data_IF_306864841640
#
_entry.id   IF_306864841640
#
_cell.length_a   1.000
_cell.length_b   1.000
_cell.length_c   1.000
_cell.angle_alpha   90.00
_cell.angle_beta   90.00
_cell.angle_gamma   90.00
#
_symmetry.space_group_name_H-M   'P 1'
#
loop_
_entity.id
_entity.type
_entity.pdbx_description
1 polymer ?
#
# COMPACT_ATOMS: atom_id res chain seq x y z
N UNK A 1 26.67 9.93 -33.92
CA UNK A 1 25.69 10.39 -34.75
C UNK A 1 24.60 10.87 -33.96
N UNK A 2 24.30 12.24 -34.53
CA UNK A 2 23.06 13.17 -33.32
C UNK A 2 21.82 12.39 -33.89
N UNK A 3 21.30 11.96 -32.80
CA UNK A 3 19.74 11.09 -33.18
C UNK A 3 18.94 11.82 -32.49
N UNK A 4 17.27 11.63 -33.18
CA UNK A 4 16.56 11.87 -32.67
C UNK A 4 15.71 10.89 -31.28
N UNK A 5 15.68 11.30 -30.09
CA UNK A 5 15.15 10.36 -29.31
C UNK A 5 13.67 10.61 -28.44
N UNK A 6 13.00 9.59 -28.54
CA UNK A 6 11.78 9.52 -27.52
C UNK A 6 12.15 9.58 -26.30
N UNK A 7 12.25 10.51 -25.20
CA UNK A 7 11.83 9.52 -23.66
C UNK A 7 11.14 10.26 -22.90
N UNK A 8 10.58 9.31 -21.76
CA UNK A 8 9.79 9.92 -20.63
C UNK A 8 10.38 11.42 -20.31
N UNK A 9 9.13 12.13 -19.54
CA UNK A 9 10.00 13.49 -19.08
C UNK A 9 10.27 13.36 -17.85
N UNK A 10 11.36 13.89 -17.18
CA UNK A 10 11.12 13.93 -16.08
C UNK A 10 10.26 14.74 -14.96
N UNK A 11 9.80 15.46 -15.63
CA UNK A 11 8.78 16.61 -14.53
C UNK A 11 7.55 16.30 -15.10
N UNK A 12 7.10 15.75 -15.87
CA UNK A 12 5.37 15.42 -16.24
C UNK A 12 5.45 13.78 -16.10
N UNK A 13 4.56 13.21 -15.81
CA UNK A 13 4.25 12.01 -15.56
C UNK A 13 3.65 11.82 -16.80
N UNK A 14 3.93 10.28 -17.71
CA UNK A 14 3.31 9.78 -18.90
C UNK A 14 3.26 10.94 -19.96
N UNK A 15 4.34 11.96 -19.68
CA UNK A 15 4.67 12.65 -21.00
C UNK A 15 5.97 12.59 -21.31
N UNK A 16 5.64 11.56 -23.17
CA UNK A 16 6.94 11.94 -23.64
C UNK A 16 7.61 13.23 -24.68
N UNK A 17 8.85 13.45 -24.49
CA UNK A 17 9.60 14.26 -24.90
C UNK A 17 10.19 13.54 -25.84
N UNK A 18 10.77 14.67 -26.83
CA UNK A 18 12.28 14.78 -27.53
C UNK A 18 13.36 14.86 -27.41
N UNK A 19 14.66 14.45 -27.31
CA UNK A 19 15.77 14.65 -27.01
C UNK A 19 16.79 14.43 -28.00
N UNK A 20 18.21 15.11 -28.24
CA UNK A 20 18.77 14.82 -29.13
C UNK A 20 20.26 14.51 -28.06
N UNK A 21 20.90 13.03 -28.86
CA UNK A 21 22.20 12.84 -28.58
C UNK A 21 23.26 12.44 -28.92
N UNK A 22 24.18 12.19 -29.06
CA UNK A 22 25.05 11.68 -29.93
C UNK A 22 25.10 10.02 -29.29
N UNK A 23 24.90 9.25 -30.16
CA UNK A 23 24.81 7.46 -29.31
C UNK A 23 25.91 7.07 -30.21
N UNK A 24 26.23 6.03 -29.27
CA UNK A 24 27.54 5.18 -29.17
C UNK A 24 26.95 3.69 -29.19
N UNK A 25 27.24 3.07 -30.31
CA UNK A 25 26.59 1.46 -31.07
C UNK A 25 27.15 0.52 -29.59
N UNK A 26 26.21 0.21 -29.39
CA UNK A 26 26.29 -1.02 -28.32
C UNK A 26 25.98 -2.53 -29.00
N UNK A 27 25.60 -2.26 -29.73
CA UNK A 27 24.70 -3.48 -31.06
C UNK A 27 23.67 -3.62 -31.84
N UNK A 28 23.17 -4.06 -32.51
CA UNK A 28 22.34 -3.91 -33.45
C UNK A 28 20.76 -3.70 -32.72
N UNK A 29 20.27 -2.40 -33.02
CA UNK A 29 19.49 -1.52 -32.93
C UNK A 29 19.46 -1.34 -31.41
N UNK A 30 20.50 -1.25 -30.51
CA UNK A 30 21.08 -1.02 -29.19
C UNK A 30 22.21 -0.40 -28.86
N UNK A 31 21.82 1.22 -28.32
CA UNK A 31 22.65 2.26 -28.54
C UNK A 31 22.80 2.59 -27.17
N UNK A 32 23.85 3.56 -26.53
CA UNK A 32 24.12 4.47 -25.48
C UNK A 32 24.81 5.70 -25.08
N UNK A 33 24.12 6.49 -24.67
CA UNK A 33 25.02 7.91 -24.04
C UNK A 33 25.14 7.97 -22.87
N UNK A 34 25.54 8.62 -22.12
CA UNK A 34 26.22 9.20 -20.80
C UNK A 34 24.68 10.31 -20.75
N UNK A 35 24.44 9.45 -19.66
CA UNK A 35 22.52 10.05 -19.39
C UNK A 35 23.63 11.62 -18.28
N UNK A 36 24.05 10.65 -17.61
CA UNK A 36 24.33 12.38 -15.94
C UNK A 36 25.25 11.21 -15.50
N UNK A 37 26.53 12.38 -15.21
CA UNK A 37 27.72 12.48 -14.90
C UNK A 37 27.62 12.30 -13.04
N UNK A 38 28.06 10.82 -12.62
CA UNK A 38 28.48 11.08 -11.06
C UNK A 38 29.37 12.21 -10.65
N UNK A 39 29.08 12.67 -10.10
CA UNK A 39 30.16 13.82 -8.78
C UNK A 39 31.56 13.13 -8.51
N UNK A 40 31.23 11.78 -7.76
CA UNK A 40 32.28 11.53 -7.21
C UNK A 40 32.82 9.91 -7.61
N UNK A 41 31.86 9.06 -8.55
CA UNK A 41 32.39 8.31 -9.25
C UNK A 41 31.92 7.78 -10.24
N UNK A 42 32.53 7.54 -11.13
CA UNK A 42 32.63 6.95 -12.55
C UNK A 42 31.72 6.16 -12.72
N UNK A 43 32.11 5.06 -11.73
CA UNK A 43 30.59 3.64 -11.75
C UNK A 43 29.78 4.01 -11.62
N UNK A 44 29.02 4.76 -11.03
CA UNK A 44 28.00 5.80 -11.08
C UNK A 44 27.01 6.16 -12.03
N UNK A 45 27.72 6.77 -13.15
CA UNK A 45 27.59 7.07 -13.80
C UNK A 45 26.55 6.51 -14.49
N UNK A 46 25.16 7.64 -15.34
CA UNK A 46 23.72 7.37 -15.45
C UNK A 46 23.97 6.88 -17.01
N UNK A 47 24.44 5.79 -17.84
CA UNK A 47 24.37 5.81 -19.18
C UNK A 47 22.50 5.21 -19.60
N UNK A 48 22.21 6.12 -20.66
CA UNK A 48 20.92 5.82 -21.23
C UNK A 48 21.21 4.49 -22.01
N UNK A 49 20.54 3.89 -22.47
CA UNK A 49 20.10 2.55 -23.36
C UNK A 49 18.96 2.87 -23.97
N UNK A 50 19.29 2.89 -25.67
CA UNK A 50 18.19 3.88 -26.36
C UNK A 50 18.48 2.40 -27.49
N UNK A 51 17.26 1.75 -27.57
CA UNK A 51 16.83 1.27 -28.64
C UNK A 51 16.04 1.84 -29.64
N UNK A 52 16.11 1.02 -31.37
CA UNK A 52 16.10 1.43 -32.12
C UNK A 52 14.96 0.67 -32.73
N UNK A 53 13.36 0.85 -33.20
CA UNK A 53 12.47 0.16 -33.62
C UNK A 53 12.01 0.78 -35.08
N UNK A 54 12.92 0.02 -36.14
CA UNK A 54 12.51 0.54 -37.41
C UNK A 54 12.57 2.05 -37.91
N UNK A 55 13.64 2.31 -37.10
CA UNK A 55 14.42 4.10 -37.51
C UNK A 55 13.74 4.82 -36.22
N UNK A 56 13.24 4.27 -35.50
CA UNK A 56 12.41 5.01 -33.80
C UNK A 56 12.89 4.54 -32.90
N UNK A 57 14.01 5.99 -32.78
CA UNK A 57 15.11 5.79 -31.73
C UNK A 57 14.15 6.05 -30.24
N UNK A 58 14.52 5.18 -28.91
CA UNK A 58 13.61 5.86 -27.76
C UNK A 58 14.49 5.00 -26.76
N UNK A 59 14.57 5.57 -25.42
CA UNK A 59 15.28 5.55 -24.27
C UNK A 59 14.57 4.56 -23.84
N UNK A 60 14.71 3.15 -23.18
CA UNK A 60 14.58 2.39 -22.35
C UNK A 60 14.62 2.47 -21.25
N UNK A 61 15.63 2.70 -21.07
CA UNK A 61 16.08 3.34 -19.47
C UNK A 61 17.30 4.00 -19.57
N UNK A 62 17.84 4.23 -17.81
CA UNK A 62 18.99 5.06 -17.92
C UNK A 62 19.76 3.97 -16.34
N UNK A 63 20.75 3.51 -16.61
CA UNK A 63 21.36 2.48 -15.71
C UNK A 63 22.70 3.11 -15.19
N UNK A 64 23.04 2.59 -13.88
CA UNK A 64 24.39 3.09 -13.87
C UNK A 64 25.45 1.87 -14.26
N UNK A 65 26.67 2.68 -14.87
CA UNK A 65 27.59 1.80 -15.71
C UNK A 65 28.05 0.53 -14.87
N UNK A 66 28.22 0.45 -13.11
CA UNK A 66 27.91 -0.65 -12.59
C UNK A 66 26.91 -1.62 -12.54
N UNK A 67 25.27 -1.35 -12.45
CA UNK A 67 24.40 -2.19 -12.96
C UNK A 67 24.95 -2.86 -14.52
N UNK A 68 25.35 -2.38 -15.74
CA UNK A 68 25.45 -2.50 -16.63
C UNK A 68 26.89 -3.37 -16.99
N UNK A 69 27.63 -3.78 -16.42
CA UNK A 69 28.94 -4.51 -16.19
C UNK A 69 28.63 -5.91 -15.90
N UNK A 70 28.60 -6.07 -17.29
CA UNK A 70 28.83 -7.78 -17.34
C UNK A 70 27.49 -8.33 -18.01
N UNK A 71 26.62 -7.27 -18.17
CA UNK A 71 25.25 -7.54 -19.05
C UNK A 71 25.65 -7.28 -20.45
N UNK A 72 25.28 -8.44 -20.94
CA UNK A 72 24.89 -8.68 -22.48
C UNK A 72 24.05 -7.64 -23.36
N UNK A 73 24.38 -5.87 -22.89
CA UNK A 73 23.26 -5.14 -23.66
C UNK A 73 22.54 -5.56 -25.13
N UNK A 74 24.20 -5.82 -25.92
CA UNK A 74 23.46 -6.16 -27.75
C UNK A 74 22.34 -7.05 -27.32
N UNK A 75 22.61 -8.12 -26.80
CA UNK A 75 22.07 -9.42 -26.92
C UNK A 75 20.50 -9.10 -26.71
N UNK A 76 20.08 -8.65 -25.02
CA UNK A 76 18.77 -8.47 -24.17
C UNK A 76 17.99 -7.27 -25.18
N UNK A 77 18.84 -6.27 -25.85
CA UNK A 77 18.40 -5.05 -26.58
C UNK A 77 17.73 -5.60 -27.79
N UNK A 78 18.57 -6.48 -28.79
CA UNK A 78 17.85 -6.69 -29.70
C UNK A 78 16.51 -8.09 -29.98
N UNK A 79 17.05 -8.84 -28.71
CA UNK A 79 15.61 -9.82 -28.41
C UNK A 79 14.63 -9.04 -28.08
N UNK A 80 14.19 -8.03 -27.31
CA UNK A 80 13.23 -6.57 -27.34
C UNK A 80 12.97 -6.20 -28.43
N UNK A 81 13.61 -5.47 -28.93
CA UNK A 81 13.45 -4.80 -30.27
C UNK A 81 12.74 -5.76 -31.49
N UNK A 82 13.53 -7.35 -31.88
CA UNK A 82 12.74 -8.30 -32.58
C UNK A 82 11.41 -9.06 -32.02
N UNK A 83 10.67 -8.28 -30.73
CA UNK A 83 9.84 -9.05 -30.30
C UNK A 83 8.77 -7.68 -29.54
N UNK A 84 9.25 -6.55 -30.23
CA UNK A 84 8.41 -5.07 -29.75
C UNK A 84 7.12 -5.11 -30.14
N UNK A 85 6.46 -5.52 -31.20
CA UNK A 85 5.45 -5.97 -31.71
C UNK A 85 4.44 -6.70 -30.90
N UNK A 86 4.88 -7.77 -30.59
CA UNK A 86 4.65 -9.23 -29.81
C UNK A 86 4.35 -8.93 -28.65
N UNK A 87 5.36 -8.08 -27.96
CA UNK A 87 5.20 -8.02 -26.63
C UNK A 87 4.31 -6.55 -26.05
N UNK A 88 3.66 -6.05 -27.20
CA UNK A 88 2.71 -4.86 -27.00
C UNK A 88 1.17 -5.55 -27.12
N UNK A 89 0.99 -6.06 -28.15
CA UNK A 89 0.26 -7.33 -28.14
C UNK A 89 0.04 -8.10 -26.98
N UNK A 90 0.94 -8.84 -26.65
CA UNK A 90 0.71 -9.58 -25.26
C UNK A 90 0.60 -8.96 -23.98
N UNK A 91 1.26 -7.77 -23.99
CA UNK A 91 0.71 -7.22 -22.63
C UNK A 91 -1.01 -6.33 -22.77
N UNK A 92 -1.71 -6.31 -23.95
CA UNK A 92 -2.75 -5.79 -24.04
C UNK A 92 -3.58 -6.99 -23.93
N UNK A 93 -3.62 -8.22 -24.23
CA UNK A 93 -4.25 -9.44 -23.91
C UNK A 93 -4.38 -9.80 -22.54
N UNK A 94 -2.83 -9.56 -21.86
CA UNK A 94 -3.07 -9.96 -19.95
C UNK A 94 -3.77 -8.76 -19.44
N UNK A 95 -3.77 -7.60 -19.86
CA UNK A 95 -4.83 -6.56 -19.38
C UNK A 95 -3.58 -5.88 -18.60
N UNK A 96 -2.12 -5.83 -18.56
CA UNK A 96 -1.07 -5.08 -18.26
C UNK A 96 -1.19 -3.64 -18.58
N UNK A 97 -0.36 -2.82 -17.52
CA UNK A 97 -0.37 -1.55 -17.86
C UNK A 97 0.64 -1.08 -19.29
N UNK A 98 0.25 -0.51 -20.15
CA UNK A 98 0.35 -0.42 -21.62
C UNK A 98 1.37 1.14 -21.36
N UNK A 99 2.31 1.32 -21.77
CA UNK A 99 3.58 2.34 -21.87
C UNK A 99 2.97 4.05 -22.57
N UNK A 100 2.73 4.77 -22.35
CA UNK A 100 2.47 5.80 -23.45
C UNK A 100 3.53 5.88 -23.69
N UNK A 101 5.06 5.47 -24.22
CA UNK A 101 5.89 5.64 -25.18
C UNK A 101 5.26 4.67 -26.43
N UNK A 102 4.58 3.58 -25.77
CA UNK A 102 4.37 2.82 -27.12
C UNK A 102 3.60 3.01 -28.04
N UNK A 103 2.53 3.99 -27.58
CA UNK A 103 1.76 5.26 -28.22
C UNK A 103 2.66 5.90 -29.24
N UNK A 104 3.32 6.83 -28.87
CA UNK A 104 4.37 7.81 -29.47
C UNK A 104 5.09 6.87 -30.07
N UNK A 105 5.87 5.86 -29.77
CA UNK A 105 6.20 4.95 -31.14
C UNK A 105 5.44 4.68 -32.20
N UNK A 106 4.44 4.14 -32.18
CA UNK A 106 3.74 3.70 -33.04
C UNK A 106 3.23 5.36 -34.25
N UNK A 107 3.18 6.01 -33.56
CA UNK A 107 3.02 7.44 -33.93
C UNK A 107 3.94 7.49 -34.51
N UNK A 108 5.19 7.74 -34.21
CA UNK A 108 6.55 7.93 -35.39
C UNK A 108 6.83 7.11 -35.98
N UNK A 109 6.15 5.80 -36.38
CA UNK A 109 6.17 5.12 -36.92
C UNK A 109 5.15 4.57 -38.00
N UNK A 110 4.16 5.70 -38.03
CA UNK A 110 3.07 6.05 -39.01
C UNK A 110 2.21 4.82 -38.74
N UNK A 111 1.59 3.98 -38.06
CA UNK A 111 1.00 2.88 -37.55
C UNK A 111 -0.20 3.77 -36.98
N UNK A 112 -1.01 2.95 -36.75
CA UNK A 112 -2.56 2.80 -36.25
C UNK A 112 -2.54 3.00 -35.03
N UNK A 113 -2.54 4.47 -33.78
CA UNK A 113 -2.30 4.27 -32.60
C UNK A 113 -3.84 4.44 -31.51
N UNK A 114 -5.45 3.90 -32.69
CA UNK A 114 -6.17 4.35 -31.71
C UNK A 114 -6.31 2.77 -30.97
N UNK A 115 -5.97 1.91 -31.07
CA UNK A 115 -6.15 0.35 -30.31
C UNK A 115 -5.52 0.44 -29.23
N UNK A 116 -4.25 0.86 -29.10
CA UNK A 116 -3.60 1.17 -27.93
C UNK A 116 -3.76 2.38 -26.95
N UNK A 117 -4.54 3.53 -27.76
CA UNK A 117 -5.29 4.57 -27.19
C UNK A 117 -6.50 3.96 -26.07
N UNK A 118 -7.19 3.33 -26.71
CA UNK A 118 -8.95 2.60 -26.17
C UNK A 118 -8.35 2.00 -25.32
N UNK A 119 -7.47 0.93 -25.70
CA UNK A 119 -7.05 0.36 -24.49
C UNK A 119 -6.51 0.80 -23.02
N UNK A 120 -5.87 1.86 -23.27
CA UNK A 120 -4.89 2.34 -21.99
C UNK A 120 -6.17 3.15 -21.50
N UNK A 121 -7.48 3.46 -21.90
CA UNK A 121 -8.52 4.73 -21.35
C UNK A 121 -9.37 3.15 -21.00
N UNK A 122 -9.87 2.14 -21.68
CA UNK A 122 -10.80 0.72 -21.29
C UNK A 122 -10.01 0.43 -19.81
N UNK A 123 -8.70 0.13 -19.53
CA UNK A 123 -7.77 -0.21 -18.24
C UNK A 123 -8.26 0.76 -17.52
N UNK A 124 -8.04 2.15 -17.96
CA UNK A 124 -8.07 3.11 -16.89
C UNK A 124 -9.49 3.15 -15.78
N UNK A 125 -10.60 3.13 -16.63
CA UNK A 125 -11.91 2.88 -16.21
C UNK A 125 -12.10 1.44 -15.63
N UNK A 126 -11.68 0.43 -16.05
CA UNK A 126 -11.57 -0.79 -15.07
C UNK A 126 -11.08 -0.83 -13.92
N UNK A 127 -9.85 -0.11 -13.92
CA UNK A 127 -9.15 -0.12 -12.56
C UNK A 127 -9.95 1.23 -11.28
N UNK A 128 -10.91 1.86 -11.97
CA UNK A 128 -11.64 3.06 -11.57
C UNK A 128 -12.67 2.26 -10.37
N UNK A 129 -13.62 1.36 -11.72
CA UNK A 129 -14.63 0.34 -11.21
C UNK A 129 -13.94 -0.36 -9.72
N UNK A 130 -13.08 -1.27 -10.26
CA UNK A 130 -12.64 -2.11 -9.30
C UNK A 130 -11.93 -1.17 -7.62
N UNK A 131 -11.56 0.42 -7.83
CA UNK A 131 -10.88 0.64 -7.05
C UNK A 131 -12.30 1.26 -5.71
N UNK A 132 -13.91 1.79 -6.54
CA UNK A 132 -14.78 1.82 -6.45
C UNK A 132 -15.63 0.78 -5.35
N UNK A 133 -15.80 -0.37 -5.96
CA UNK A 133 -16.05 -1.79 -5.70
C UNK A 133 -15.76 -1.78 -4.31
N UNK A 134 -14.20 -2.11 -4.10
CA UNK A 134 -13.31 -2.07 -2.93
C UNK A 134 -13.41 -1.16 -1.83
N UNK A 135 -13.72 0.26 -2.49
CA UNK A 135 -14.38 1.13 -1.57
C UNK A 135 -15.76 1.10 -0.87
N UNK A 136 -16.25 0.74 -1.56
CA UNK A 136 -18.09 0.30 -0.99
C UNK A 136 -17.51 -0.65 0.24
N UNK A 137 -16.92 -1.86 -0.33
CA UNK A 137 -17.29 -2.63 0.33
C UNK A 137 -16.16 -2.84 1.51
N UNK A 138 -15.33 -2.35 1.74
CA UNK A 138 -14.46 -2.01 2.91
C UNK A 138 -15.70 -0.49 3.73
N UNK A 139 -16.05 0.30 2.96
CA UNK A 139 -17.22 1.25 3.83
C UNK A 139 -18.06 -0.09 4.58
N UNK A 140 -19.07 -1.09 3.77
CA UNK A 140 -19.73 -1.68 4.36
C UNK A 140 -19.15 -2.40 5.34
N UNK A 141 -18.42 -3.31 5.17
CA UNK A 141 -17.43 -4.41 6.59
C UNK A 141 -17.05 -3.70 7.75
N UNK A 142 -16.68 -2.38 6.98
CA UNK A 142 -16.44 -1.42 8.50
C UNK A 142 -17.82 -0.95 9.40
N UNK A 143 -18.98 -0.53 8.47
CA UNK A 143 -20.25 -0.40 8.98
C UNK A 143 -20.64 -1.36 9.69
N UNK A 144 -20.18 -2.82 9.66
CA UNK A 144 -21.02 -4.51 9.96
C UNK A 144 -19.75 -4.66 11.10
N UNK A 145 -18.66 -3.97 11.14
CA UNK A 145 -17.96 -4.32 12.23
C UNK A 145 -18.23 -3.70 13.48
N UNK A 146 -18.30 -2.26 13.06
CA UNK A 146 -18.81 -1.18 14.20
C UNK A 146 -20.13 -1.72 14.54
N UNK A 147 -21.10 -2.09 13.92
CA UNK A 147 -22.39 -2.60 14.31
C UNK A 147 -22.39 -3.81 15.43
N UNK A 148 -21.69 -4.94 14.43
CA UNK A 148 -21.19 -5.80 16.03
C UNK A 148 -20.58 -5.73 16.93
N UNK A 149 -20.01 -4.67 17.02
CA UNK A 149 -18.86 -3.99 18.23
C UNK A 149 -20.11 -3.63 19.01
N UNK A 150 -20.58 -2.57 18.39
CA UNK A 150 -22.23 -2.12 19.57
C UNK A 150 -22.60 -3.09 20.11
N UNK A 151 -23.47 -4.03 19.15
CA UNK A 151 -24.17 -5.35 19.75
C UNK A 151 -23.60 -6.13 20.71
N UNK A 152 -22.34 -6.28 20.36
CA UNK A 152 -21.62 -6.94 21.78
C UNK A 152 -21.27 -6.46 23.10
N UNK A 153 -20.85 -4.96 22.92
CA UNK A 153 -21.14 -4.18 24.18
C UNK A 153 -22.21 -4.15 24.86
N UNK A 154 -23.82 -3.86 23.82
CA UNK A 154 -24.62 -3.94 24.82
C UNK A 154 -24.93 -5.18 25.34
N UNK A 155 -24.23 -6.24 24.90
CA UNK A 155 -24.77 -7.77 25.69
C UNK A 155 -24.00 -7.90 27.06
N UNK A 156 -22.21 -7.36 26.92
CA UNK A 156 -21.69 -6.99 27.64
C UNK A 156 -22.30 -6.19 28.76
N UNK A 157 -22.99 -5.04 28.39
CA UNK A 157 -23.57 -4.39 29.46
C UNK A 157 -24.75 -4.93 29.81
N UNK A 158 -25.60 -5.94 29.43
CA UNK A 158 -26.61 -6.43 29.99
C UNK A 158 -25.84 -7.50 31.23
N UNK A 159 -25.26 -8.09 30.43
CA UNK A 159 -24.49 -9.45 31.45
C UNK A 159 -23.78 -8.59 33.10
N UNK A 160 -23.27 -7.33 32.91
CA UNK A 160 -22.75 -6.71 33.68
C UNK A 160 -23.46 -6.16 34.88
N UNK A 161 -24.82 -5.50 34.21
CA UNK A 161 -26.26 -5.15 35.03
C UNK A 161 -26.44 -6.45 35.56
N UNK A 162 -27.08 -7.55 35.16
CA UNK A 162 -27.20 -8.62 35.80
C UNK A 162 -26.46 -9.67 37.03
N UNK A 163 -25.27 -8.62 37.06
CA UNK A 163 -24.00 -9.04 38.31
C UNK A 163 -23.16 -10.16 37.98
N UNK A 164 -23.53 -10.77 36.37
CA UNK A 164 -22.54 -11.69 35.55
C UNK A 164 -21.12 -11.12 35.86
N UNK A 165 -20.14 -12.15 34.99
CA UNK A 165 -18.67 -11.58 35.16
C UNK A 165 -18.39 -11.02 33.83
N UNK A 166 -17.78 -9.97 33.53
CA UNK A 166 -17.28 -9.74 32.09
C UNK A 166 -16.09 -9.61 32.34
N UNK A 167 -15.49 -9.56 30.99
CA UNK A 167 -14.00 -9.56 30.57
C UNK A 167 -13.62 -8.03 31.17
N UNK A 168 -12.18 -8.31 31.46
CA UNK A 168 -11.60 -6.79 31.59
C UNK A 168 -11.39 -5.77 30.61
N UNK A 169 -11.26 -6.27 28.86
CA UNK A 169 -11.79 -5.53 27.92
C UNK A 169 -12.65 -5.07 27.73
N UNK A 170 -13.91 -5.82 27.78
CA UNK A 170 -15.18 -4.48 28.03
C UNK A 170 -15.82 -4.35 29.11
N UNK A 171 -15.09 -4.45 30.46
CA UNK A 171 -15.21 -3.33 31.36
C UNK A 171 -14.42 -2.08 31.21
N UNK A 172 -13.54 -1.87 30.42
CA UNK A 172 -13.02 -0.90 29.93
C UNK A 172 -13.26 0.00 29.17
N UNK A 173 -14.17 -0.57 27.64
CA UNK A 173 -14.95 -0.20 27.04
C UNK A 173 -15.94 0.21 27.17
N UNK A 174 -17.03 -0.21 28.27
CA UNK A 174 -17.99 0.09 28.88
C UNK A 174 -17.88 1.53 29.38
N UNK A 175 -16.73 1.36 30.59
CA UNK A 175 -16.20 2.90 31.52
C UNK A 175 -16.31 4.14 30.26
N UNK A 176 -15.47 3.65 29.07
CA UNK A 176 -14.98 4.29 27.85
C UNK A 176 -16.39 4.75 27.53
N UNK A 177 -17.32 4.13 27.35
CA UNK A 177 -18.50 4.59 26.48
C UNK A 177 -19.52 5.32 27.59
N UNK A 178 -19.28 5.11 28.98
CA UNK A 178 -20.04 5.75 30.02
C UNK A 178 -19.16 7.56 29.99
N UNK A 179 -18.30 7.71 29.86
CA UNK A 179 -16.84 8.71 29.86
C UNK A 179 -16.15 8.68 31.36
N UNK A 180 -16.26 7.67 31.71
CA UNK A 180 -15.54 7.25 32.96
C UNK A 180 -14.00 6.99 32.98
N UNK A 181 -13.28 8.03 32.84
CA UNK A 181 -11.58 8.27 32.66
C UNK A 181 -11.34 7.36 33.78
N UNK A 182 -10.66 6.00 33.50
CA UNK A 182 -9.74 4.84 34.17
C UNK A 182 -7.95 5.64 34.05
N UNK A 183 -7.87 5.92 35.44
CA UNK A 183 -6.21 6.15 35.87
C UNK A 183 -5.21 5.24 35.66
N UNK A 184 -3.84 5.65 34.78
CA UNK A 184 -3.02 4.69 34.08
C UNK A 184 -2.58 3.55 34.95
N UNK A 185 -2.31 3.49 36.05
CA UNK A 185 -2.48 3.00 36.93
C UNK A 185 -3.52 1.64 37.43
N UNK A 186 -4.65 2.38 37.75
CA UNK A 186 -5.45 1.42 37.76
C UNK A 186 -6.17 1.09 36.32
N UNK A 187 -6.06 1.13 35.46
CA UNK A 187 -5.65 0.52 33.70
C UNK A 187 -4.85 -0.72 33.82
N UNK A 188 -3.34 -0.68 34.51
CA UNK A 188 -1.86 -1.25 34.48
C UNK A 188 -2.63 -2.85 35.09
N UNK A 189 -3.58 -2.20 36.26
CA UNK A 189 -3.77 -3.44 37.50
C UNK A 189 -4.88 -3.96 37.04
N UNK A 190 -5.92 -3.48 36.25
CA UNK A 190 -6.51 -3.96 35.20
C UNK A 190 -6.22 -5.19 34.29
N UNK A 191 -5.21 -4.31 33.37
CA UNK A 191 -4.51 -5.31 32.14
C UNK A 191 -3.76 -6.51 32.65
N UNK A 192 -3.11 -6.38 33.57
CA UNK A 192 -1.73 -7.27 33.76
C UNK A 192 -2.42 -8.37 34.83
N UNK A 193 -3.25 -8.27 35.72
CA UNK A 193 -3.86 -8.93 36.87
C UNK A 193 -5.57 -9.66 37.00
N UNK A 194 -6.11 -8.70 36.83
CA UNK A 194 -7.51 -8.94 36.56
C UNK A 194 -8.27 -9.61 34.85
N UNK A 195 -9.02 -10.80 35.37
CA UNK A 195 -9.50 -11.64 34.11
C UNK A 195 -10.92 -11.15 33.91
N UNK A 196 -11.89 -11.03 34.48
CA UNK A 196 -12.68 -10.90 34.94
C UNK A 196 -13.57 -9.93 36.26
N UNK A 197 -14.66 -8.91 36.09
CA UNK A 197 -14.97 -8.22 36.82
C UNK A 197 -16.82 -8.66 37.11
N UNK A 198 -17.16 -8.42 38.16
CA UNK A 198 -18.67 -8.72 38.24
C UNK A 198 -18.92 -7.75 39.97
N UNK A 199 -19.73 -6.44 39.53
CA UNK A 199 -20.53 -5.96 40.90
C UNK A 199 -21.05 -6.54 41.63
N UNK A 200 -21.57 -7.38 41.25
CA UNK A 200 -21.99 -8.52 42.49
C UNK A 200 -20.98 -9.46 43.33
N UNK A 201 -20.43 -10.34 42.33
CA UNK A 201 -19.64 -11.32 43.03
C UNK A 201 -17.88 -11.00 43.00
N UNK A 202 -17.57 -9.82 42.33
CA UNK A 202 -16.18 -9.40 42.84
C UNK A 202 -15.57 -9.36 41.55
N UNK A 203 -13.80 -9.55 41.62
CA UNK A 203 -12.87 -9.42 40.66
C UNK A 203 -12.37 -10.88 40.61
N UNK A 204 -12.24 -11.28 39.60
CA UNK A 204 -11.29 -12.57 39.17
C UNK A 204 -10.26 -11.83 38.28
N UNK A 205 -9.06 -12.52 39.21
CA UNK A 205 -7.82 -12.24 38.72
C UNK A 205 -6.48 -13.37 38.66
N UNK A 206 -5.70 -13.31 37.69
CA UNK A 206 -4.39 -14.93 37.95
C UNK A 206 -3.71 -13.71 38.95
N UNK A 207 -2.81 -14.71 39.73
CA UNK A 207 -1.80 -14.17 40.73
C UNK A 207 -0.76 -14.90 39.82
N UNK A 208 0.15 -14.06 39.87
CA UNK A 208 1.76 -14.22 39.31
C UNK A 208 2.50 -15.03 41.25
N UNK A 209 3.07 -16.13 39.91
CA UNK A 209 4.27 -16.65 41.49
C UNK A 209 5.06 -15.81 41.35
N UNK A 210 5.70 -16.58 43.32
CA UNK A 210 6.35 -15.19 43.55
C UNK A 210 6.32 -14.12 44.06
N UNK A 211 5.32 -13.12 43.41
CA UNK A 211 4.53 -11.67 43.77
C UNK A 211 3.59 -11.69 44.80
N UNK A 212 3.68 -10.82 45.79
CA UNK A 212 2.42 -10.13 46.56
C UNK A 212 1.09 -9.99 45.80
N UNK A 213 -0.17 -10.23 45.94
CA UNK A 213 -1.47 -10.03 45.47
C UNK A 213 -1.91 -8.86 45.17
N UNK A 214 -2.11 -8.04 43.93
CA UNK A 214 -2.23 -6.73 43.87
C UNK A 214 -3.62 -6.06 44.42
N UNK A 215 -3.29 -5.05 44.92
CA UNK A 215 -4.24 -3.93 45.69
C UNK A 215 -5.61 -3.99 44.28
N UNK A 216 -6.54 -4.18 44.50
CA UNK A 216 -7.73 -3.75 44.12
C UNK A 216 -8.85 -2.90 44.14
N UNK A 217 -8.68 -1.86 45.23
CA UNK A 217 -9.06 -0.71 45.51
C UNK A 217 -9.49 0.37 44.21
N UNK A 218 -8.55 0.48 43.42
CA UNK A 218 -8.98 1.45 42.30
C UNK A 218 -10.01 0.90 41.66
N UNK A 219 -9.65 -0.29 40.98
CA UNK A 219 -10.81 -1.56 40.15
C UNK A 219 -12.37 -0.99 40.65
N UNK A 220 -12.03 -1.41 42.02
CA UNK A 220 -13.10 -1.84 43.09
C UNK A 220 -14.27 -0.47 43.09
N UNK A 221 -13.31 0.96 43.08
CA UNK A 221 -14.17 2.11 43.07
C UNK A 221 -14.29 2.55 41.42
N UNK A 222 -13.74 2.29 40.55
CA UNK A 222 -14.53 2.57 39.01
C UNK A 222 -15.35 1.42 39.25
N UNK A 223 -15.43 0.08 39.52
CA UNK A 223 -17.13 -0.65 39.39
C UNK A 223 -18.32 0.03 39.86
N UNK A 224 -17.68 0.66 41.43
CA UNK A 224 -18.74 1.24 41.59
C UNK A 224 -19.53 2.16 40.86
N UNK A 225 -18.57 2.97 40.29
CA UNK A 225 -19.02 4.15 39.37
C UNK A 225 -19.58 3.73 38.28
N UNK A 226 -19.01 2.71 37.68
CA UNK A 226 -19.75 2.12 36.15
C UNK A 226 -21.11 1.83 36.77
N UNK A 227 -21.61 1.14 37.99
CA UNK A 227 -22.17 0.73 38.70
C UNK A 227 -23.65 1.63 38.76
N UNK A 228 -22.78 2.69 39.26
CA UNK A 228 -23.80 3.56 39.79
C UNK A 228 -24.35 4.99 38.26
N UNK A 229 -23.11 4.38 37.23
CA UNK A 229 -23.59 5.12 35.68
C UNK A 229 -24.89 4.29 35.13
N UNK A 230 -24.96 3.24 35.73
CA UNK A 230 -26.28 2.37 35.26
C UNK A 230 -27.41 2.18 36.07
N UNK A 231 -27.34 2.70 36.42
CA UNK A 231 -28.68 3.13 37.55
C UNK A 231 -29.00 1.82 38.40
N UNK A 232 -27.59 0.74 39.11
CA UNK A 232 -27.97 -0.47 39.35
C UNK A 232 -28.25 -0.26 40.92
N UNK A 233 -28.77 1.23 41.23
CA UNK A 233 -28.90 1.39 43.06
C UNK A 233 -30.51 1.60 43.15
N UNK A 234 -30.69 0.15 43.49
CA UNK A 234 -31.56 0.34 45.16
C UNK A 234 -30.39 -0.93 46.28
#
# INVERSE_FOLDING_TARGET
MKTKILRLSDSSLNKVVTHHAELEKAGDNVYTYLFKKDPYREDDDLIAVVLNVEGVYFQEGAYSRRLLRGKDLAHAGSTYVQNFHKTIEETMQQGRHLPIMFVRIYKELGRDTAPLLKYREDRKERLRQQDEERSRQREQAKKEAEARQIRRLQDEKAKFIAGEFISTEDFVALCRQEGIAIPLRTHGTLNRSVTALSHKTGIRFRRQIGKRAPQFNGCRKFLHTLKQAYGIEK
#
